data_IF_351633527170
#
_entry.id   IF_351633527170
#
_cell.length_a   1.000
_cell.length_b   1.000
_cell.length_c   1.000
_cell.angle_alpha   90.00
_cell.angle_beta   90.00
_cell.angle_gamma   90.00
#
_symmetry.space_group_name_H-M   'P 1'
#
loop_
_entity.id
_entity.type
_entity.pdbx_description
1 polymer ?
#
# COMPACT_ATOMS: atom_id res chain seq x y z
N UNK A 1 13.10 21.81 -72.79
CA UNK A 1 13.54 20.64 -72.25
C UNK A 1 13.52 21.23 -70.62
N UNK A 2 13.22 20.84 -69.75
CA UNK A 2 13.40 21.20 -68.46
C UNK A 2 13.65 20.10 -67.39
N UNK A 3 14.58 19.54 -66.54
CA UNK A 3 14.65 19.10 -65.64
C UNK A 3 14.50 18.75 -64.65
N UNK A 4 13.11 18.31 -64.06
CA UNK A 4 12.90 18.50 -62.63
C UNK A 4 13.59 17.31 -62.19
N UNK A 5 14.73 18.04 -61.72
CA UNK A 5 15.42 17.21 -60.08
C UNK A 5 14.69 17.18 -58.86
N UNK A 6 13.95 16.31 -58.82
CA UNK A 6 13.33 16.00 -57.15
C UNK A 6 14.41 15.44 -56.49
N UNK A 7 14.88 16.55 -55.61
CA UNK A 7 15.22 15.98 -54.37
C UNK A 7 14.71 15.13 -53.22
N UNK A 8 15.19 13.91 -53.23
CA UNK A 8 14.82 12.75 -52.63
C UNK A 8 15.07 13.72 -51.13
N UNK A 9 13.73 14.20 -49.94
CA UNK A 9 13.57 14.23 -48.93
C UNK A 9 14.18 12.89 -48.03
N UNK A 10 15.00 12.74 -47.60
CA UNK A 10 15.64 12.04 -46.35
C UNK A 10 14.52 11.91 -45.22
N UNK A 11 14.03 11.23 -44.86
CA UNK A 11 13.11 11.22 -43.66
C UNK A 11 13.79 11.25 -42.90
N UNK A 12 13.90 12.64 -41.65
CA UNK A 12 14.07 13.42 -40.70
C UNK A 12 13.96 12.16 -39.66
N UNK A 13 15.11 11.34 -39.24
CA UNK A 13 15.30 10.52 -38.00
C UNK A 13 14.83 11.68 -36.71
N UNK A 14 13.88 11.42 -36.52
CA UNK A 14 13.33 11.62 -35.12
C UNK A 14 14.62 12.43 -34.22
N UNK A 15 15.21 13.47 -33.88
CA UNK A 15 16.05 14.05 -33.06
C UNK A 15 15.84 13.07 -31.78
N UNK A 16 14.55 12.62 -30.93
CA UNK A 16 14.24 11.55 -30.41
C UNK A 16 15.62 10.64 -30.34
N UNK A 17 15.25 9.63 -31.21
CA UNK A 17 16.37 8.54 -31.36
C UNK A 17 17.81 9.02 -31.39
N UNK A 18 18.33 10.07 -32.05
CA UNK A 18 19.36 10.48 -31.78
C UNK A 18 20.09 10.91 -30.43
N UNK A 19 18.87 11.55 -30.02
CA UNK A 19 18.69 11.73 -28.31
C UNK A 19 19.06 10.64 -27.30
N UNK A 20 18.27 9.69 -27.39
CA UNK A 20 18.21 8.47 -27.20
C UNK A 20 19.49 7.76 -27.13
N UNK A 21 20.63 7.73 -28.31
CA UNK A 21 21.48 6.87 -28.63
C UNK A 21 22.84 7.81 -28.22
N UNK A 22 22.56 9.17 -27.84
CA UNK A 22 24.15 9.72 -27.35
C UNK A 22 23.89 9.34 -25.46
N UNK A 23 22.92 9.82 -25.24
CA UNK A 23 22.43 9.60 -23.30
C UNK A 23 22.41 8.10 -23.31
N UNK A 24 22.32 7.36 -24.10
CA UNK A 24 21.56 5.98 -24.12
C UNK A 24 22.29 5.37 -22.96
N UNK A 25 23.75 5.53 -22.83
CA UNK A 25 24.60 4.73 -21.55
C UNK A 25 24.26 5.52 -20.24
N UNK A 26 23.48 6.70 -20.06
CA UNK A 26 23.40 7.52 -18.76
C UNK A 26 21.84 6.63 -18.19
N UNK A 27 21.26 6.74 -19.25
CA UNK A 27 19.30 6.58 -19.30
C UNK A 27 19.81 4.70 -18.71
N UNK A 28 20.45 4.05 -19.64
CA UNK A 28 19.92 2.59 -19.14
C UNK A 28 21.32 2.60 -17.76
N UNK A 29 21.51 3.37 -17.56
CA UNK A 29 22.48 3.11 -16.23
C UNK A 29 21.19 3.64 -15.31
N UNK A 30 20.72 4.57 -15.42
CA UNK A 30 19.28 5.05 -14.61
C UNK A 30 18.85 4.19 -14.18
N UNK A 31 18.04 3.46 -14.99
CA UNK A 31 17.07 2.11 -15.34
C UNK A 31 17.30 1.30 -14.51
N UNK A 32 18.84 0.96 -14.75
CA UNK A 32 19.36 -0.04 -14.07
C UNK A 32 19.12 -0.21 -12.56
N UNK A 33 19.81 0.93 -11.90
CA UNK A 33 19.65 1.56 -10.72
C UNK A 33 18.18 1.64 -10.09
N UNK A 34 17.27 2.01 -11.22
CA UNK A 34 15.72 1.95 -10.56
C UNK A 34 15.45 0.86 -10.72
N UNK A 35 15.76 -0.64 -11.27
CA UNK A 35 15.48 -1.80 -11.41
C UNK A 35 16.33 -2.53 -9.88
N UNK A 36 17.29 -2.12 -9.89
CA UNK A 36 17.80 -2.91 -8.99
C UNK A 36 17.78 -2.68 -7.36
N UNK A 37 17.39 -0.87 -7.00
CA UNK A 37 16.91 -0.53 -5.78
C UNK A 37 15.67 0.09 -6.08
N UNK A 38 14.86 0.37 -6.43
CA UNK A 38 13.64 1.01 -6.47
C UNK A 38 12.45 -0.08 -6.63
N UNK A 39 12.41 -0.63 -7.73
CA UNK A 39 11.77 -1.89 -8.03
C UNK A 39 11.68 -3.13 -6.74
N UNK A 40 12.82 -3.32 -5.93
CA UNK A 40 12.66 -4.70 -4.99
C UNK A 40 11.72 -3.42 -3.59
N UNK A 41 11.99 -2.63 -3.71
CA UNK A 41 11.17 -1.88 -2.78
C UNK A 41 9.93 -1.70 -2.93
N UNK A 42 9.44 -1.50 -4.56
CA UNK A 42 8.23 -0.94 -4.12
C UNK A 42 7.40 -2.24 -4.29
N UNK A 43 7.73 -3.62 -4.82
CA UNK A 43 7.29 -5.05 -4.94
C UNK A 43 7.67 -5.54 -3.82
N UNK A 44 8.06 -4.80 -2.28
CA UNK A 44 7.92 -5.80 -1.18
C UNK A 44 6.33 -5.73 -0.70
N UNK A 45 6.15 -6.83 -0.28
CA UNK A 45 4.23 -7.37 0.54
C UNK A 45 4.18 -6.50 1.47
N UNK A 46 3.31 -5.40 1.48
CA UNK A 46 2.77 -4.91 2.81
C UNK A 46 1.35 -5.80 3.61
N UNK A 47 1.08 -5.15 4.83
CA UNK A 47 -0.14 -5.30 5.13
C UNK A 47 -0.99 -5.18 4.19
N UNK A 48 -1.53 -4.10 3.46
CA UNK A 48 -2.41 -3.95 2.84
C UNK A 48 -2.68 -4.78 1.61
N UNK A 49 -1.37 -5.56 0.72
CA UNK A 49 -1.46 -6.39 -0.13
C UNK A 49 -1.78 -7.57 0.33
N UNK A 50 -2.06 -8.46 1.58
CA UNK A 50 -2.16 -9.76 1.92
C UNK A 50 -3.29 -9.51 2.76
N UNK A 51 -4.31 -8.53 2.39
CA UNK A 51 -5.77 -8.48 2.87
C UNK A 51 -6.32 -9.04 1.67
N UNK A 52 -7.45 -10.40 1.98
CA UNK A 52 -8.26 -10.89 1.02
C UNK A 52 -9.21 -10.26 0.19
N UNK A 53 -9.48 -10.82 -0.94
CA UNK A 53 -10.97 -9.99 -1.64
C UNK A 53 -11.90 -10.02 -0.70
N UNK A 54 -12.69 -8.77 -0.50
CA UNK A 54 -13.63 -8.27 0.04
C UNK A 54 -14.97 -8.03 -1.24
N UNK A 55 -15.59 -8.43 -0.87
CA UNK A 55 -17.04 -7.62 -1.06
C UNK A 55 -17.20 -6.58 -1.38
N UNK A 56 -17.80 -5.78 -2.03
CA UNK A 56 -18.36 -3.87 -1.54
C UNK A 56 -18.74 -4.08 -0.09
N UNK A 57 -19.29 -4.32 0.19
CA UNK A 57 -20.07 -4.26 1.20
C UNK A 57 -19.16 -4.44 2.51
N UNK A 58 -18.31 -5.05 2.39
CA UNK A 58 -17.22 -5.27 2.91
C UNK A 58 -16.16 -4.59 3.23
N UNK A 59 -15.34 -3.67 1.94
CA UNK A 59 -14.19 -2.76 1.83
C UNK A 59 -15.09 -1.49 2.23
N UNK A 60 -16.55 -1.09 2.27
CA UNK A 60 -16.47 -0.16 3.19
C UNK A 60 -16.27 0.35 4.30
N UNK A 61 -16.23 -0.53 4.94
CA UNK A 61 -15.86 -0.12 6.82
C UNK A 61 -14.09 -0.58 6.55
N UNK A 62 -13.75 -1.62 6.00
CA UNK A 62 -12.51 -1.63 6.30
C UNK A 62 -11.70 -0.46 5.76
N UNK A 63 -12.41 0.12 4.68
CA UNK A 63 -11.63 1.37 4.10
C UNK A 63 -11.81 2.85 4.85
N UNK A 64 -13.03 2.35 5.63
CA UNK A 64 -13.17 3.65 6.99
C UNK A 64 -12.54 3.68 7.84
N UNK A 65 -11.95 2.02 7.91
CA UNK A 65 -10.74 1.86 9.58
C UNK A 65 -9.39 2.33 9.25
N UNK A 66 -8.80 1.39 8.10
CA UNK A 66 -7.72 1.52 7.50
C UNK A 66 -7.13 2.77 6.83
N UNK A 67 -7.91 4.11 6.24
CA UNK A 67 -7.32 5.11 6.20
C UNK A 67 -7.69 6.24 7.10
N UNK A 68 -8.50 5.92 8.64
CA UNK A 68 -8.62 6.83 9.29
C UNK A 68 -7.12 7.49 10.57
N UNK A 69 -7.02 8.40 10.17
CA UNK A 69 -5.89 9.47 10.54
C UNK A 69 -5.78 10.40 11.84
N UNK A 70 -6.72 9.88 12.49
CA UNK A 70 -7.30 10.74 13.87
C UNK A 70 -8.43 11.91 13.87
N UNK A 71 -7.79 12.52 14.68
CA UNK A 71 -9.27 13.69 14.64
C UNK A 71 -8.80 14.70 14.11
N UNK A 72 -7.50 14.98 13.50
CA UNK A 72 -6.96 15.47 13.23
C UNK A 72 -6.72 15.52 11.39
N UNK A 73 -6.82 14.67 11.00
CA UNK A 73 -6.92 14.13 9.87
C UNK A 73 -5.28 14.14 8.72
N UNK A 74 -4.42 14.24 9.72
CA UNK A 74 -2.99 14.56 9.34
C UNK A 74 -2.17 13.89 9.67
N UNK A 75 -2.51 12.98 10.84
CA UNK A 75 -1.43 11.78 11.83
C UNK A 75 -1.58 10.85 10.93
N UNK A 76 -0.34 9.85 11.36
CA UNK A 76 -0.94 8.28 10.99
C UNK A 76 -1.74 7.90 11.31
N UNK A 77 -2.07 6.91 9.78
CA UNK A 77 -3.33 6.00 9.78
C UNK A 77 -3.26 4.57 10.28
N UNK A 78 -4.48 4.22 10.66
CA UNK A 78 -4.73 2.84 11.16
C UNK A 78 -3.88 1.74 10.62
N UNK A 79 -3.40 2.02 9.49
CA UNK A 79 -3.25 0.98 8.35
C UNK A 79 -1.24 0.97 8.75
N UNK A 80 -0.69 2.36 8.73
CA UNK A 80 0.22 2.51 8.69
C UNK A 80 0.82 2.06 10.27
N UNK A 81 -0.13 2.27 11.49
CA UNK A 81 -0.24 2.24 12.65
C UNK A 81 -0.02 0.76 12.92
N UNK A 82 -0.84 -0.34 12.39
CA UNK A 82 -0.47 -1.18 12.21
C UNK A 82 0.64 -1.90 12.02
N UNK A 83 1.15 -0.91 10.55
CA UNK A 83 2.40 -1.86 10.00
C UNK A 83 3.48 -1.38 10.39
N UNK A 84 3.64 -0.56 11.14
CA UNK A 84 4.90 0.11 11.98
C UNK A 84 4.82 -0.67 13.22
N UNK A 85 3.66 -1.30 13.99
CA UNK A 85 3.76 -2.43 14.85
C UNK A 85 4.38 -3.95 14.73
N UNK A 86 4.26 -4.22 13.18
CA UNK A 86 4.76 -5.24 13.04
C UNK A 86 6.11 -5.28 12.79
N UNK A 87 6.39 -4.22 12.19
CA UNK A 87 7.83 -3.91 11.63
C UNK A 87 8.68 -3.69 12.64
N UNK A 88 8.13 -3.11 14.00
CA UNK A 88 8.92 -2.83 15.26
C UNK A 88 9.25 -4.29 15.73
N UNK A 89 8.32 -5.14 15.47
CA UNK A 89 8.43 -6.44 16.16
C UNK A 89 9.11 -7.45 15.21
N UNK A 90 9.06 -7.09 14.09
CA UNK A 90 10.35 -8.13 13.22
C UNK A 90 11.13 -7.03 12.32
N UNK A 91 11.75 -6.44 13.29
CA UNK A 91 13.27 -5.47 12.43
C UNK A 91 13.41 -6.71 11.47
N UNK A 92 14.17 -5.71 10.71
CA UNK A 92 15.28 -6.26 9.20
C UNK A 92 14.61 -7.70 8.47
N UNK A 93 13.02 -7.44 8.92
CA UNK A 93 12.50 -9.43 8.19
C UNK A 93 11.62 -8.60 7.48
N UNK A 94 11.30 -9.32 5.96
CA UNK A 94 10.62 -9.56 5.15
C UNK A 94 9.37 -9.78 5.40
N UNK A 95 8.66 -10.04 7.00
CA UNK A 95 7.62 -10.32 7.26
C UNK A 95 6.51 -11.32 6.40
N UNK A 96 6.06 -10.03 5.48
CA UNK A 96 4.83 -10.34 4.78
C UNK A 96 5.46 -11.27 3.56
N UNK A 97 6.70 -11.30 3.32
CA UNK A 97 6.97 -12.39 2.24
C UNK A 97 7.37 -13.95 2.32
N UNK A 98 7.15 -14.21 3.90
CA UNK A 98 7.74 -15.55 4.90
C UNK A 98 6.02 -16.13 4.83
N UNK A 99 6.12 -17.63 3.85
CA UNK A 99 5.33 -18.39 3.93
C UNK A 99 4.35 -18.75 5.30
N UNK A 100 5.17 -18.92 6.21
CA UNK A 100 4.13 -18.79 7.60
C UNK A 100 3.91 -17.65 7.80
N UNK A 101 3.51 -16.58 6.95
CA UNK A 101 2.70 -15.32 7.64
C UNK A 101 1.34 -15.50 6.96
N UNK A 102 0.81 -14.95 7.89
CA UNK A 102 -0.98 -14.99 7.29
C UNK A 102 -1.63 -13.85 7.72
N UNK A 103 -2.13 -13.26 6.83
CA UNK A 103 -3.11 -12.18 7.39
C UNK A 103 -4.31 -12.70 6.79
N UNK A 104 -5.17 -12.58 8.19
CA UNK A 104 -6.60 -13.16 8.20
C UNK A 104 -7.57 -11.63 8.19
N UNK A 105 -8.34 -11.35 7.53
CA UNK A 105 -9.36 -10.38 8.02
C UNK A 105 -10.86 -10.69 7.60
N UNK A 106 -11.41 -10.18 8.84
CA UNK A 106 -12.95 -10.47 8.70
C UNK A 106 -13.83 -9.72 9.14
N UNK A 107 -14.81 -8.86 8.30
CA UNK A 107 -15.90 -8.20 8.22
C UNK A 107 -17.34 -8.48 8.35
N UNK A 108 -17.83 -8.62 9.57
CA UNK A 108 -19.01 -8.96 10.08
C UNK A 108 -19.90 -8.12 10.12
N UNK A 109 -21.13 -8.26 9.69
CA UNK A 109 -22.49 -6.89 10.13
C UNK A 109 -22.95 -7.35 11.44
N UNK A 110 -22.77 -6.42 12.67
CA UNK A 110 -23.47 -6.35 13.78
C UNK A 110 -24.62 -5.80 14.02
N UNK A 111 -25.10 -5.02 13.20
CA UNK A 111 -26.09 -4.12 13.57
C UNK A 111 -26.40 -3.17 12.14
N UNK A 112 -27.38 -2.90 11.63
CA UNK A 112 -27.56 -1.65 10.68
C UNK A 112 -26.41 -1.14 10.66
N UNK A 113 -25.19 -0.74 9.66
CA UNK A 113 -24.32 0.25 9.02
C UNK A 113 -23.56 0.33 9.87
N UNK A 114 -23.20 -1.16 10.98
CA UNK A 114 -22.24 -1.39 11.98
C UNK A 114 -21.83 -2.83 11.65
N UNK A 115 -20.46 -2.66 11.17
CA UNK A 115 -19.66 -3.85 10.96
C UNK A 115 -18.33 -4.10 11.60
N UNK A 116 -17.93 -5.26 12.24
CA UNK A 116 -16.93 -5.45 13.29
C UNK A 116 -15.99 -5.74 12.01
N UNK A 117 -15.11 -5.48 12.19
CA UNK A 117 -13.81 -5.89 11.41
C UNK A 117 -12.20 -6.55 12.27
N UNK A 118 -12.56 -7.36 12.18
CA UNK A 118 -11.12 -8.59 12.43
C UNK A 118 -10.09 -8.50 12.08
N UNK A 119 -8.63 -8.46 12.27
CA UNK A 119 -7.12 -8.95 11.65
C UNK A 119 -6.40 -9.26 12.71
N UNK A 120 -6.64 -10.35 11.92
CA UNK A 120 -5.44 -11.39 12.54
C UNK A 120 -4.18 -12.03 11.73
N UNK A 121 -3.17 -11.19 12.69
CA UNK A 121 -1.99 -11.10 12.07
C UNK A 121 -1.20 -12.39 12.35
N UNK A 122 -0.82 -13.57 12.05
CA UNK A 122 0.19 -14.93 12.39
C UNK A 122 1.17 -15.02 11.51
N UNK A 123 2.40 -14.65 12.62
CA UNK A 123 3.67 -15.44 12.20
C UNK A 123 4.42 -16.59 12.40
N UNK A 124 5.48 -16.98 12.01
CA UNK A 124 6.00 -17.92 13.34
C UNK A 124 6.47 -17.56 14.32
N UNK A 125 6.86 -16.31 14.80
CA UNK A 125 7.21 -16.31 16.28
C UNK A 125 5.77 -15.51 17.08
N UNK A 126 4.61 -15.05 16.48
CA UNK A 126 3.88 -14.50 17.27
C UNK A 126 2.80 -14.54 16.23
N UNK A 127 1.30 -13.97 17.31
CA UNK A 127 0.19 -13.19 17.00
C UNK A 127 -0.21 -12.39 17.29
N UNK A 128 -0.83 -11.63 16.65
CA UNK A 128 -1.54 -10.10 16.58
C UNK A 128 -2.92 -10.06 16.38
N UNK A 129 -4.07 -10.09 17.24
CA UNK A 129 -4.98 -9.85 17.12
C UNK A 129 -5.70 -8.53 17.23
N UNK A 130 -6.47 -7.74 16.00
CA UNK A 130 -7.03 -6.55 16.37
C UNK A 130 -8.86 -6.60 15.90
N UNK A 131 -9.74 -6.06 16.73
CA UNK A 131 -10.95 -6.10 16.48
C UNK A 131 -11.13 -4.79 16.91
N UNK A 132 -12.17 -4.33 15.80
CA UNK A 132 -12.76 -2.99 15.94
C UNK A 132 -14.22 -2.85 15.18
N UNK A 133 -15.16 -2.33 15.99
CA UNK A 133 -16.98 -1.70 15.33
C UNK A 133 -16.16 -0.56 14.75
N UNK A 134 -16.98 -0.50 13.05
CA UNK A 134 -16.90 0.61 12.48
C UNK A 134 -18.86 0.74 12.61
N UNK A 135 -18.70 2.08 12.87
CA UNK A 135 -20.57 2.58 12.35
C UNK A 135 -19.91 3.47 10.90
N UNK A 136 -21.09 3.06 9.61
CA UNK A 136 -20.27 3.67 8.43
C UNK A 136 -21.06 5.14 8.36
N UNK A 137 -21.94 5.69 8.96
CA UNK A 137 -22.98 5.86 8.80
C UNK A 137 -21.94 8.03 9.59
N UNK A 138 -21.59 7.23 10.81
CA UNK A 138 -20.84 8.50 11.50
C UNK A 138 -19.06 8.40 11.49
N UNK A 139 -18.87 7.67 10.39
CA UNK A 139 -17.32 7.09 10.24
C UNK A 139 -16.44 6.83 12.26
N UNK A 140 -17.65 6.01 12.97
CA UNK A 140 -16.75 5.83 14.09
C UNK A 140 -16.45 4.86 14.17
N UNK A 141 -15.05 4.75 14.95
CA UNK A 141 -14.39 3.57 14.91
C UNK A 141 -14.79 3.66 17.06
N UNK A 142 -14.31 2.41 17.41
CA UNK A 142 -14.84 1.53 18.79
C UNK A 142 -13.72 0.39 19.12
N UNK A 143 -12.67 0.09 18.90
CA UNK A 143 -11.80 -0.50 20.03
C UNK A 143 -12.55 -2.14 20.64
N UNK A 144 -12.36 -2.90 20.22
CA UNK A 144 -13.40 -4.47 21.18
C UNK A 144 -11.85 -4.72 21.85
N UNK A 145 -10.78 -4.95 21.65
CA UNK A 145 -9.48 -5.93 22.19
C UNK A 145 -8.42 -4.18 22.56
N UNK A 146 -7.57 -4.75 24.02
CA UNK A 146 -6.45 -3.62 23.99
C UNK A 146 -5.58 -3.47 22.68
N UNK A 147 -5.25 -4.40 22.02
CA UNK A 147 -4.46 -3.80 20.97
C UNK A 147 -4.85 -2.85 20.07
N UNK A 148 -6.45 -3.08 19.54
CA UNK A 148 -7.17 -2.39 18.89
C UNK A 148 -7.10 -1.23 19.68
N UNK A 149 -7.29 -0.75 21.01
CA UNK A 149 -7.54 0.14 21.65
C UNK A 149 -6.10 1.33 21.68
N UNK A 150 -5.15 0.57 21.87
CA UNK A 150 -3.63 0.69 21.72
C UNK A 150 -3.16 1.34 20.10
N UNK A 151 -3.96 0.80 19.21
CA UNK A 151 -3.35 1.56 17.74
C UNK A 151 -4.73 2.69 17.32
N UNK A 152 -5.46 2.69 18.51
CA UNK A 152 -6.74 3.91 17.74
C UNK A 152 -6.00 5.34 18.61
N UNK A 153 -5.49 4.75 19.82
CA UNK A 153 -4.95 6.05 20.58
C UNK A 153 -3.63 6.61 20.20
N UNK A 154 -2.32 5.37 19.59
CA UNK A 154 -1.35 5.85 18.57
C UNK A 154 -1.56 6.50 17.70
N UNK A 155 -3.43 6.43 16.40
CA UNK A 155 -2.95 7.21 15.83
C UNK A 155 -3.82 8.43 16.31
N UNK A 156 -4.81 8.59 17.46
CA UNK A 156 -5.56 9.99 17.71
C UNK A 156 -4.55 10.73 18.64
N UNK A 157 -3.59 10.56 18.93
CA UNK A 157 -2.58 11.05 19.56
C UNK A 157 -0.96 11.59 18.68
N UNK A 158 -1.08 10.94 17.67
CA UNK A 158 0.40 11.42 16.84
C UNK A 158 -0.04 12.80 15.94
N UNK A 159 0.83 13.09 16.60
CA UNK A 159 1.31 14.88 15.90
C UNK A 159 2.12 14.91 14.89
#
# INVERSE_FOLDING_TARGET
MVKDNKKKDKPKKSDFKSFLKKRAPIYLAILALFVVFVIPELTKSSLESSFPELTVEQQKPVDVLMKYSGPNETGLTVLEAISNKIEDEYPDEKIFDNKKTTVELIVSSVKSEKYQVILNFKSYKGEMNFDWTVDINSNKITSNNSESKHIINLVNFYD
#
